data_IF_278091049311
#
_entry.id   IF_278091049311
#
_cell.length_a   1.000
_cell.length_b   1.000
_cell.length_c   1.000
_cell.angle_alpha   90.00
_cell.angle_beta   90.00
_cell.angle_gamma   90.00
#
_symmetry.space_group_name_H-M   'P 1'
#
loop_
_entity.id
_entity.type
_entity.pdbx_description
1 polymer ?
#
# COMPACT_ATOMS: atom_id res chain seq x y z
N UNK A 1 15.93 -20.12 -5.30
CA UNK A 1 15.75 -19.33 -5.09
C UNK A 1 15.26 -18.29 -5.14
N UNK A 2 14.82 -18.19 -5.51
CA UNK A 2 15.11 -17.61 -4.63
C UNK A 2 14.62 -16.76 -4.12
N UNK A 3 14.65 -16.45 -3.91
CA UNK A 3 14.47 -15.70 -3.14
C UNK A 3 13.74 -14.41 -4.00
N UNK A 4 14.41 -14.54 -4.54
CA UNK A 4 14.37 -13.11 -5.40
C UNK A 4 13.00 -12.82 -5.53
N UNK A 5 12.15 -13.83 -5.77
CA UNK A 5 10.80 -13.58 -6.39
C UNK A 5 9.98 -13.10 -5.09
N UNK A 6 11.17 -13.15 -4.08
CA UNK A 6 9.62 -12.41 -3.19
C UNK A 6 9.72 -10.72 -2.51
N UNK A 7 11.35 -10.35 -3.62
CA UNK A 7 11.56 -9.31 -2.99
C UNK A 7 10.80 -8.46 -3.95
N UNK A 8 10.16 -8.89 -4.97
CA UNK A 8 9.06 -7.52 -6.04
C UNK A 8 7.93 -7.31 -4.76
N UNK A 9 7.95 -8.40 -3.88
CA UNK A 9 6.15 -8.01 -3.16
C UNK A 9 6.63 -6.23 -2.52
N UNK A 10 5.35 -5.30 -2.84
CA UNK A 10 5.31 -4.24 -2.21
C UNK A 10 3.84 -4.19 -1.44
N UNK A 11 4.16 -3.36 -0.26
CA UNK A 11 2.74 -3.70 0.13
C UNK A 11 2.76 -2.20 0.95
N UNK A 12 1.67 -1.67 1.04
CA UNK A 12 1.22 -0.31 2.33
C UNK A 12 0.47 -0.68 3.34
N UNK A 13 -0.11 0.19 4.38
CA UNK A 13 -1.34 0.11 5.10
C UNK A 13 -2.25 1.09 5.03
N UNK A 14 -3.51 0.87 5.34
CA UNK A 14 -4.53 1.69 4.69
C UNK A 14 -5.04 1.37 5.72
N UNK A 15 -5.25 2.85 6.42
CA UNK A 15 -6.47 2.52 7.14
C UNK A 15 -8.02 3.36 6.79
N UNK A 16 -8.75 2.43 6.78
CA UNK A 16 -10.24 2.67 6.01
C UNK A 16 -10.87 3.96 6.74
N UNK A 17 -11.08 3.90 8.43
CA UNK A 17 -11.43 4.82 9.03
C UNK A 17 -11.05 6.20 9.11
N UNK A 18 -9.80 6.13 9.23
CA UNK A 18 -9.11 7.68 8.79
C UNK A 18 -8.89 7.96 6.93
N UNK A 19 -9.30 7.13 6.42
CA UNK A 19 -8.73 7.01 4.97
C UNK A 19 -6.79 7.87 4.86
N UNK A 20 -6.38 7.00 5.46
CA UNK A 20 -4.87 7.62 5.46
C UNK A 20 -3.85 6.20 4.94
N UNK A 21 -3.23 6.75 4.01
CA UNK A 21 -2.77 5.13 3.47
C UNK A 21 -1.38 5.76 3.92
N UNK A 22 -0.44 4.86 4.08
CA UNK A 22 0.81 4.68 4.91
C UNK A 22 1.86 3.53 4.36
N UNK A 23 3.16 4.12 3.81
CA UNK A 23 4.16 3.45 3.08
C UNK A 23 4.40 2.55 4.35
N UNK A 24 4.67 3.06 5.99
CA UNK A 24 5.38 2.05 6.87
C UNK A 24 4.37 1.66 7.58
N UNK A 25 4.48 0.66 8.44
CA UNK A 25 3.70 0.01 9.04
C UNK A 25 2.40 0.95 10.29
N UNK A 26 1.68 0.49 9.90
CA UNK A 26 0.76 1.66 10.65
C UNK A 26 -0.52 0.41 11.49
N UNK A 27 -0.35 -0.02 12.05
CA UNK A 27 -1.13 -0.92 13.18
C UNK A 27 -2.89 -0.72 13.33
N UNK A 28 -3.32 0.46 12.51
CA UNK A 28 -4.80 0.98 12.77
C UNK A 28 -5.33 0.82 11.54
N UNK A 29 -4.62 0.26 10.46
CA UNK A 29 -4.58 0.04 9.21
C UNK A 29 -4.50 -1.67 8.69
N UNK A 30 -4.34 -1.89 7.66
CA UNK A 30 -4.77 -3.42 6.92
C UNK A 30 -3.35 -3.36 6.13
N UNK A 31 -2.82 -4.35 6.07
CA UNK A 31 -1.52 -3.80 5.15
C UNK A 31 -1.91 -4.89 3.76
N UNK A 32 -1.91 -4.23 2.50
CA UNK A 32 -2.20 -4.93 1.55
C UNK A 32 -0.87 -4.91 0.35
N UNK A 33 -0.63 -5.92 0.09
CA UNK A 33 0.26 -6.32 -0.91
C UNK A 33 0.01 -6.03 -2.13
N UNK A 34 1.14 -5.74 -3.27
CA UNK A 34 0.55 -5.95 -4.45
C UNK A 34 2.15 -6.28 -5.45
N UNK A 35 1.67 -6.64 -6.40
CA UNK A 35 2.78 -7.52 -7.35
C UNK A 35 4.18 -6.60 -7.40
N UNK A 36 3.99 -5.63 -7.81
CA UNK A 36 4.91 -4.96 -7.58
C UNK A 36 4.71 -3.07 -7.51
N UNK A 37 6.00 -2.24 -7.51
CA UNK A 37 5.32 -0.75 -7.17
C UNK A 37 4.60 0.03 -8.38
N UNK A 38 4.53 -0.43 -9.43
CA UNK A 38 4.26 0.44 -10.35
C UNK A 38 2.50 0.45 -9.92
N UNK A 39 2.33 -1.40 -9.52
CA UNK A 39 1.02 -1.45 -9.51
C UNK A 39 0.33 -0.60 -8.43
N UNK A 40 1.08 -0.68 -7.20
CA UNK A 40 0.58 -0.14 -6.16
C UNK A 40 0.14 1.22 -6.32
N UNK A 41 1.39 1.95 -6.43
CA UNK A 41 1.15 3.52 -6.82
C UNK A 41 0.11 3.87 -7.66
N UNK A 42 -0.52 2.91 -8.39
CA UNK A 42 -1.90 3.11 -9.24
C UNK A 42 -2.68 3.07 -8.28
N UNK A 43 -2.73 1.81 -8.06
CA UNK A 43 -4.44 1.57 -6.67
C UNK A 43 -3.91 2.90 -5.59
N UNK A 44 -2.80 3.53 -4.92
CA UNK A 44 -2.70 4.66 -4.15
C UNK A 44 -3.28 5.84 -5.04
N UNK A 45 -2.99 6.04 -6.06
CA UNK A 45 -3.71 6.69 -6.82
C UNK A 45 -4.97 7.25 -7.18
N UNK A 46 -5.53 5.84 -7.32
CA UNK A 46 -7.16 5.71 -7.21
C UNK A 46 -7.34 6.33 -5.72
N UNK A 47 -7.29 5.55 -4.86
CA UNK A 47 -7.53 5.89 -3.62
C UNK A 47 -7.58 7.59 -2.98
N UNK A 48 -6.20 7.94 -3.86
CA UNK A 48 -6.45 9.34 -3.42
C UNK A 48 -7.54 10.32 -3.97
N UNK A 49 -7.88 9.75 -4.92
CA UNK A 49 -8.89 10.45 -5.81
C UNK A 49 -10.12 10.54 -5.32
N UNK A 50 -10.28 9.75 -4.19
CA UNK A 50 -11.20 9.07 -3.37
C UNK A 50 -11.16 9.55 -1.98
N UNK A 51 -10.55 10.65 -1.49
CA UNK A 51 -10.41 11.35 -0.40
C UNK A 51 -9.39 10.45 0.35
N UNK A 52 -8.46 10.08 -0.27
CA UNK A 52 -7.53 9.22 1.27
C UNK A 52 -5.95 10.37 0.79
N UNK A 53 -5.57 10.35 2.00
CA UNK A 53 -4.27 10.87 2.05
C UNK A 53 -2.91 10.48 2.63
N UNK A 54 -1.81 10.19 2.13
CA UNK A 54 -0.94 9.99 2.24
C UNK A 54 -0.32 10.44 3.61
N UNK A 55 0.23 9.71 4.92
CA UNK A 55 0.31 9.64 5.72
C UNK A 55 1.44 9.12 6.42
#
# INVERSE_FOLDING_TARGET
MNEQDIKQAWSVWIDENKKVISIKENPAGKEIFFENRDIGIKAITELVSKGYKIG
#
